data_IF_747913476271
#
_entry.id   IF_747913476271
#
_cell.length_a   1.000
_cell.length_b   1.000
_cell.length_c   1.000
_cell.angle_alpha   90.00
_cell.angle_beta   90.00
_cell.angle_gamma   90.00
#
_symmetry.space_group_name_H-M   'P 1'
#
loop_
_entity.id
_entity.type
_entity.pdbx_description
1 polymer ?
#
# COMPACT_ATOMS: atom_id res chain seq x y z
N UNK A 1 13.93 -45.27 55.10
CA UNK A 1 12.98 -45.24 53.65
C UNK A 1 12.19 -44.35 53.42
N UNK A 2 12.62 -43.24 52.54
CA UNK A 2 11.54 -41.69 52.79
C UNK A 2 10.50 -41.76 51.89
N UNK A 3 9.21 -41.82 51.80
CA UNK A 3 8.27 -41.30 50.92
C UNK A 3 7.55 -39.85 51.53
N UNK A 4 7.50 -38.97 50.70
CA UNK A 4 6.43 -38.17 49.63
C UNK A 4 6.10 -36.97 50.64
N UNK A 5 6.95 -36.09 51.33
CA UNK A 5 6.33 -34.88 51.44
C UNK A 5 7.03 -33.56 51.16
N UNK A 6 7.83 -33.76 49.88
CA UNK A 6 8.32 -32.21 49.47
C UNK A 6 7.39 -31.93 47.85
N UNK A 7 6.53 -32.99 47.50
CA UNK A 7 5.66 -32.63 46.11
C UNK A 7 4.34 -31.91 46.53
N UNK A 8 3.66 -31.39 47.66
CA UNK A 8 2.46 -30.89 47.65
C UNK A 8 2.44 -29.45 47.70
N UNK A 9 3.74 -28.76 48.65
CA UNK A 9 3.91 -27.47 48.73
C UNK A 9 4.56 -26.79 47.51
N UNK A 10 5.37 -27.47 46.50
CA UNK A 10 5.46 -26.67 45.38
C UNK A 10 4.66 -26.59 44.06
N UNK A 11 3.53 -27.20 44.65
CA UNK A 11 2.27 -26.81 43.35
C UNK A 11 1.87 -25.68 43.62
N UNK A 12 1.26 -25.44 44.49
CA UNK A 12 0.78 -23.96 45.52
C UNK A 12 1.51 -22.35 45.07
N UNK A 13 2.90 -23.25 45.26
CA UNK A 13 3.85 -21.99 44.54
C UNK A 13 4.13 -21.87 43.25
N UNK A 14 4.39 -22.63 42.37
CA UNK A 14 4.57 -22.70 41.46
C UNK A 14 2.94 -21.61 40.41
N UNK A 15 1.77 -22.02 41.18
CA UNK A 15 0.57 -21.81 40.66
C UNK A 15 0.69 -20.24 41.00
N UNK A 16 1.24 -19.67 41.53
CA UNK A 16 1.03 -18.27 42.56
C UNK A 16 2.05 -17.72 41.51
N UNK A 17 3.59 -18.17 41.69
CA UNK A 17 4.46 -17.72 40.52
C UNK A 17 3.99 -17.37 38.87
N UNK A 18 3.46 -18.31 38.61
CA UNK A 18 2.44 -18.37 37.41
C UNK A 18 1.41 -17.20 36.95
N UNK A 19 0.71 -16.96 37.81
CA UNK A 19 -0.14 -15.72 37.78
C UNK A 19 0.49 -14.64 37.73
N UNK A 20 1.21 -14.46 38.78
CA UNK A 20 2.18 -13.11 38.83
C UNK A 20 2.88 -12.97 37.89
N UNK A 21 3.07 -13.91 37.10
CA UNK A 21 3.97 -13.86 35.38
C UNK A 21 3.14 -13.12 34.83
N UNK A 22 1.37 -13.78 34.68
CA UNK A 22 0.63 -13.88 33.89
C UNK A 22 -0.17 -12.21 33.85
N UNK A 23 0.25 -11.59 35.48
CA UNK A 23 0.45 -10.12 35.53
C UNK A 23 0.71 -9.57 35.10
N UNK A 24 1.88 -9.61 35.48
CA UNK A 24 2.93 -8.92 34.68
C UNK A 24 3.16 -8.54 32.78
N UNK A 25 2.62 -9.68 32.52
CA UNK A 25 2.21 -9.70 30.83
C UNK A 25 1.51 -8.66 30.68
N UNK A 26 0.43 -8.49 31.57
CA UNK A 26 -0.93 -7.91 31.51
C UNK A 26 -0.39 -6.35 31.43
N UNK A 27 0.56 -6.01 32.05
CA UNK A 27 1.07 -4.66 31.60
C UNK A 27 2.12 -4.28 30.75
N UNK A 28 2.67 -5.16 30.26
CA UNK A 28 3.39 -5.15 28.94
C UNK A 28 2.59 -3.66 27.83
N UNK A 29 3.11 -2.62 27.60
CA UNK A 29 2.31 -1.91 26.44
C UNK A 29 2.03 -2.82 25.41
N UNK A 30 0.62 -2.69 24.93
CA UNK A 30 0.28 -3.26 23.89
C UNK A 30 1.74 -2.91 22.70
N UNK A 31 2.75 -3.51 22.54
CA UNK A 31 3.56 -3.54 21.26
C UNK A 31 1.95 -2.94 20.13
N UNK A 32 1.89 -1.68 19.91
CA UNK A 32 1.10 -1.25 18.59
C UNK A 32 1.88 -1.34 17.70
N UNK A 33 2.42 -2.39 16.59
CA UNK A 33 2.72 -3.00 15.93
C UNK A 33 2.33 -1.54 14.70
N UNK A 34 3.10 -1.23 14.07
CA UNK A 34 2.71 0.16 13.38
C UNK A 34 1.70 -0.69 12.23
N UNK A 35 0.36 -0.10 12.10
CA UNK A 35 -0.67 -0.40 11.35
C UNK A 35 -0.09 0.24 10.57
N UNK A 36 0.96 -0.55 9.27
CA UNK A 36 1.00 0.40 8.36
C UNK A 36 -0.08 1.15 7.45
N UNK A 37 -0.09 2.46 8.08
CA UNK A 37 -1.70 2.70 7.56
C UNK A 37 -1.44 3.44 5.78
N UNK A 38 -2.48 2.83 5.32
CA UNK A 38 -2.79 3.29 3.86
C UNK A 38 -2.24 4.52 3.11
N UNK A 39 -1.16 4.92 2.65
CA UNK A 39 -1.03 5.89 1.88
C UNK A 39 -1.96 6.34 1.23
N UNK A 40 -1.83 7.97 1.78
CA UNK A 40 -2.77 9.36 0.24
C UNK A 40 -1.98 9.38 -0.72
N UNK A 41 -2.94 9.21 -1.64
CA UNK A 41 -2.25 9.65 -2.77
C UNK A 41 -3.30 10.82 -3.53
N UNK A 42 -2.73 11.44 -4.44
CA UNK A 42 -3.43 12.39 -5.44
C UNK A 42 -3.00 11.65 -6.23
N UNK A 43 -3.42 11.78 -7.18
CA UNK A 43 -3.28 11.07 -8.75
C UNK A 43 -3.70 12.21 -9.93
N UNK A 44 -2.82 12.88 -10.54
CA UNK A 44 -2.63 14.06 -11.36
C UNK A 44 -3.06 12.73 -12.86
N UNK A 45 -3.17 13.24 -13.92
CA UNK A 45 -3.10 12.43 -15.68
C UNK A 45 -3.12 13.03 -16.34
N UNK A 46 -2.38 13.52 -17.13
CA UNK A 46 -1.83 14.37 -18.13
C UNK A 46 -2.71 13.12 -19.49
N UNK A 47 -2.73 14.08 -20.66
CA UNK A 47 -2.79 13.21 -21.88
C UNK A 47 -3.50 14.58 -23.13
N UNK A 48 -3.25 14.28 -23.99
CA UNK A 48 -3.13 15.07 -25.22
C UNK A 48 -5.18 14.28 -25.46
N UNK A 49 -5.76 15.26 -25.13
CA UNK A 49 -7.24 14.93 -25.13
C UNK A 49 -8.12 14.70 -26.52
N UNK A 50 -7.20 15.05 -27.72
CA UNK A 50 -7.68 15.16 -29.26
C UNK A 50 -7.31 14.01 -29.73
N UNK A 51 -6.15 12.85 -29.01
CA UNK A 51 -5.54 11.42 -29.35
C UNK A 51 -7.12 10.78 -28.73
N UNK A 52 -7.26 10.17 -29.83
CA UNK A 52 -8.68 9.23 -29.25
C UNK A 52 -8.33 8.08 -29.29
N UNK A 53 -6.43 7.18 -28.73
CA UNK A 53 -6.32 6.21 -28.41
C UNK A 53 -5.92 6.44 -27.09
N UNK A 54 -5.48 7.65 -26.59
CA UNK A 54 -4.89 8.06 -25.31
C UNK A 54 -6.53 7.73 -24.73
N UNK A 55 -7.05 8.22 -25.17
CA UNK A 55 -8.58 8.64 -24.05
C UNK A 55 -9.09 7.26 -23.63
N UNK A 56 -9.16 6.13 -24.22
CA UNK A 56 -9.52 4.80 -23.61
C UNK A 56 -8.29 4.31 -22.67
N UNK A 57 -6.97 4.65 -22.87
CA UNK A 57 -6.31 4.01 -21.91
C UNK A 57 -6.26 4.96 -21.04
N UNK A 58 -6.24 5.96 -20.45
CA UNK A 58 -6.10 6.94 -19.64
C UNK A 58 -7.25 6.33 -18.66
N UNK A 59 -8.88 6.26 -19.27
CA UNK A 59 -10.07 5.95 -18.39
C UNK A 59 -9.38 4.64 -17.93
N UNK A 60 -8.46 3.78 -18.32
CA UNK A 60 -8.55 2.63 -18.17
C UNK A 60 -7.21 2.47 -16.81
N UNK A 61 -6.76 2.83 -17.13
CA UNK A 61 -5.70 3.18 -15.74
C UNK A 61 -6.41 4.32 -14.86
N UNK A 62 -7.44 5.28 -14.89
CA UNK A 62 -8.14 6.05 -14.02
C UNK A 62 -8.89 4.94 -13.18
N UNK A 63 -9.67 3.95 -13.86
CA UNK A 63 -10.53 3.11 -13.31
C UNK A 63 -9.76 1.72 -12.40
N UNK A 64 -8.77 1.49 -13.09
CA UNK A 64 -7.35 0.50 -12.33
C UNK A 64 -7.25 1.07 -10.92
N UNK A 65 -6.66 2.36 -11.56
CA UNK A 65 -6.37 3.14 -9.85
C UNK A 65 -7.59 3.20 -9.04
N UNK A 66 -8.39 3.70 -9.63
CA UNK A 66 -9.61 4.04 -8.52
C UNK A 66 -10.46 2.90 -8.27
N UNK A 67 -10.09 0.94 -8.48
CA UNK A 67 -10.93 0.41 -7.86
C UNK A 67 -9.77 -1.04 -7.72
N UNK A 68 -8.72 -1.17 -7.75
CA UNK A 68 -8.00 -2.09 -7.76
C UNK A 68 -6.47 -1.70 -6.77
N UNK A 69 -6.30 -0.68 -5.83
CA UNK A 69 -5.39 0.08 -5.78
C UNK A 69 -5.26 -0.36 -3.67
N UNK A 70 -4.02 -0.26 -3.38
CA UNK A 70 -3.98 -0.26 -1.76
C UNK A 70 -3.79 1.02 -1.03
N UNK A 71 -4.05 2.10 -1.81
CA UNK A 71 -3.77 3.36 -1.48
C UNK A 71 -5.19 3.91 -1.15
N UNK A 72 -5.55 4.94 -0.37
CA UNK A 72 -6.75 6.00 -0.23
C UNK A 72 -6.29 7.06 -1.09
N UNK A 73 -7.08 6.74 -1.99
CA UNK A 73 -7.18 8.60 -3.33
C UNK A 73 -7.72 9.38 -2.43
N UNK A 74 -7.33 10.95 -3.00
CA UNK A 74 -7.76 12.12 -2.39
C UNK A 74 -9.13 12.26 -3.51
N UNK A 75 -9.61 12.78 -3.46
CA UNK A 75 -10.98 13.18 -3.61
C UNK A 75 -11.52 14.87 -3.04
N UNK A 76 -12.31 15.84 -3.95
CA UNK A 76 -12.31 17.26 -3.85
C UNK A 76 -12.87 17.17 -2.45
N UNK A 77 -13.29 15.81 -1.23
CA UNK A 77 -14.02 16.16 -0.27
C UNK A 77 -12.96 15.60 0.58
N UNK A 78 -11.67 14.93 0.41
CA UNK A 78 -11.21 13.99 1.34
C UNK A 78 -10.29 15.20 2.58
N UNK A 79 -10.67 14.91 3.55
CA UNK A 79 -9.43 15.27 4.70
C UNK A 79 -8.91 14.70 4.84
N UNK A 80 -7.25 15.04 4.43
CA UNK A 80 -6.23 14.02 5.21
C UNK A 80 -5.82 14.56 6.58
N UNK A 81 -5.94 13.35 7.91
CA UNK A 81 -5.53 13.80 8.92
C UNK A 81 -3.85 13.96 9.31
N UNK A 82 -3.88 14.88 10.24
CA UNK A 82 -2.44 15.62 10.10
C UNK A 82 -1.47 14.76 10.68
N UNK A 83 -0.75 14.78 9.85
CA UNK A 83 0.83 13.58 10.57
C UNK A 83 0.79 12.46 9.59
N UNK A 84 0.01 12.13 8.16
CA UNK A 84 0.06 11.50 7.37
C UNK A 84 0.45 12.17 6.12
N UNK A 85 1.69 11.10 5.44
CA UNK A 85 2.08 11.92 4.53
C UNK A 85 1.40 11.66 2.64
N UNK A 86 1.30 12.66 2.38
CA UNK A 86 0.58 12.47 0.85
C UNK A 86 1.60 12.29 -0.36
N UNK A 87 1.15 11.27 -1.11
CA UNK A 87 1.71 11.43 -2.20
C UNK A 87 1.15 11.45 -3.31
N UNK A 88 2.28 12.10 -4.24
CA UNK A 88 1.20 12.67 -5.43
C UNK A 88 1.76 11.65 -6.68
N UNK A 89 1.08 11.21 -7.38
CA UNK A 89 1.13 10.29 -8.91
C UNK A 89 1.00 11.16 -10.05
N UNK A 90 2.14 11.47 -10.54
CA UNK A 90 1.70 12.26 -11.66
C UNK A 90 2.42 11.10 -13.36
N UNK A 91 0.80 10.72 -13.83
CA UNK A 91 1.16 10.00 -14.99
C UNK A 91 0.84 11.29 -16.34
N UNK A 92 1.65 10.61 -17.30
CA UNK A 92 2.22 11.77 -18.66
C UNK A 92 1.71 10.29 -19.62
N UNK A 93 0.63 10.67 -20.63
CA UNK A 93 0.16 9.70 -22.02
C UNK A 93 0.17 10.45 -23.17
N UNK A 94 2.00 10.05 -23.50
CA UNK A 94 2.10 10.15 -25.31
C UNK A 94 1.80 9.15 -25.99
N UNK A 95 1.17 9.94 -27.86
CA UNK A 95 1.99 8.66 -28.75
C UNK A 95 2.65 9.51 -30.17
N UNK A 96 3.64 8.66 -30.41
CA UNK A 96 4.36 8.96 -31.63
C UNK A 96 4.57 7.72 -32.40
N UNK A 97 4.35 7.73 -33.46
CA UNK A 97 4.67 6.95 -34.49
C UNK A 97 4.05 5.37 -33.72
N UNK A 98 2.88 5.65 -34.03
CA UNK A 98 2.40 4.12 -33.13
C UNK A 98 3.04 3.35 -31.92
N UNK A 99 4.01 4.45 -31.59
CA UNK A 99 4.03 3.77 -30.11
C UNK A 99 3.24 4.79 -28.86
N UNK A 100 3.16 3.78 -27.86
CA UNK A 100 2.57 4.62 -26.76
C UNK A 100 3.69 4.72 -25.39
N UNK A 101 3.95 5.66 -24.93
CA UNK A 101 4.81 6.25 -23.92
C UNK A 101 4.24 6.68 -22.79
N UNK A 102 4.11 5.61 -21.98
CA UNK A 102 3.10 6.17 -20.66
C UNK A 102 4.33 6.22 -19.45
N UNK A 103 4.28 7.33 -19.11
CA UNK A 103 5.67 7.45 -17.97
C UNK A 103 4.89 7.75 -16.26
N UNK A 104 5.22 7.49 -15.55
CA UNK A 104 4.73 7.57 -14.04
C UNK A 104 5.92 8.34 -13.24
N UNK A 105 5.47 9.50 -12.31
CA UNK A 105 6.50 9.52 -10.67
C UNK A 105 5.32 9.21 -9.86
N UNK A 106 5.94 7.93 -9.00
CA UNK A 106 5.18 7.98 -8.00
C UNK A 106 6.36 7.82 -6.55
N UNK A 107 6.12 8.52 -5.98
CA UNK A 107 6.40 8.45 -4.42
C UNK A 107 8.32 8.79 -4.88
N UNK A 108 8.31 9.98 -5.94
CA UNK A 108 9.68 10.43 -6.31
C UNK A 108 10.25 9.48 -7.09
N UNK A 109 9.54 8.22 -7.80
CA UNK A 109 10.66 7.33 -8.41
C UNK A 109 9.81 7.55 -9.80
N UNK A 110 10.25 7.78 -10.28
CA UNK A 110 10.41 7.45 -12.45
C UNK A 110 10.10 6.53 -12.66
N UNK A 111 8.62 5.90 -13.48
CA UNK A 111 8.13 4.44 -14.17
C UNK A 111 8.28 4.92 -15.40
N UNK A 112 8.02 4.07 -16.28
CA UNK A 112 8.01 4.45 -17.58
C UNK A 112 7.69 2.95 -18.32
N UNK A 113 6.71 2.73 -18.82
CA UNK A 113 6.68 1.67 -20.00
C UNK A 113 5.94 2.24 -20.85
N UNK A 114 6.82 1.90 -22.05
CA UNK A 114 6.15 1.57 -23.55
C UNK A 114 6.35 1.09 -24.92
N UNK A 115 5.94 0.64 -25.48
CA UNK A 115 5.51 0.05 -26.21
C UNK A 115 4.48 0.32 -27.64
N UNK A 116 3.86 -0.72 -28.61
CA UNK A 116 3.14 -0.34 -29.75
C UNK A 116 1.85 -0.37 -29.17
N UNK A 117 1.15 0.45 -29.82
CA UNK A 117 -0.63 0.77 -29.46
C UNK A 117 -1.40 -0.12 -29.63
N UNK A 118 -0.70 -1.28 -30.28
CA UNK A 118 -1.69 -2.90 -29.60
C UNK A 118 -2.00 -3.24 -28.71
N UNK A 119 -0.45 -2.71 -27.59
CA UNK A 119 -0.31 -3.45 -26.58
C UNK A 119 -1.08 -2.39 -25.28
N UNK A 120 -1.39 -1.61 -25.78
CA UNK A 120 -2.28 -0.62 -24.99
C UNK A 120 -3.03 -0.90 -23.31
N UNK A 121 -3.73 -2.31 -23.49
CA UNK A 121 -4.08 -2.77 -22.21
C UNK A 121 -3.18 -3.25 -21.11
N UNK A 122 -2.16 -3.76 -22.27
CA UNK A 122 -1.18 -4.47 -21.47
C UNK A 122 -0.24 -3.73 -20.57
N UNK A 123 -0.16 -2.46 -21.58
CA UNK A 123 1.20 -1.26 -21.22
C UNK A 123 0.08 -0.53 -19.84
N UNK A 124 -1.02 -0.79 -19.80
CA UNK A 124 -1.82 0.00 -18.81
C UNK A 124 -1.55 -0.15 -17.18
N UNK A 125 -1.57 -1.96 -17.64
CA UNK A 125 -1.82 -2.89 -16.58
C UNK A 125 -0.80 -3.26 -15.80
N UNK A 126 0.78 -3.03 -16.86
CA UNK A 126 2.30 -3.05 -15.89
C UNK A 126 2.50 -1.65 -15.77
N UNK A 127 1.86 -0.51 -16.13
CA UNK A 127 2.35 0.89 -15.41
C UNK A 127 1.62 0.69 -14.59
N UNK A 128 0.45 0.41 -13.56
CA UNK A 128 -0.68 0.46 -12.61
C UNK A 128 0.26 -0.57 -11.52
N UNK A 129 0.64 -1.78 -11.95
CA UNK A 129 1.37 -2.72 -11.06
C UNK A 129 2.50 -2.22 -10.67
N UNK A 130 3.10 -0.95 -11.60
CA UNK A 130 4.65 -1.25 -11.45
C UNK A 130 4.39 0.05 -10.03
N UNK A 131 3.20 1.50 -10.64
CA UNK A 131 2.94 2.25 -9.70
C UNK A 131 2.59 1.64 -7.91
N UNK A 132 1.91 0.62 -8.16
CA UNK A 132 1.13 -0.34 -6.81
C UNK A 132 2.64 -0.35 -6.36
N UNK A 133 3.59 -1.09 -6.95
CA UNK A 133 4.33 -1.67 -6.41
C UNK A 133 5.21 -0.87 -5.66
N UNK A 134 6.28 0.47 -6.06
CA UNK A 134 6.50 1.76 -5.87
C UNK A 134 6.07 2.07 -4.40
N UNK A 135 4.51 2.23 -4.47
CA UNK A 135 3.97 2.68 -3.26
C UNK A 135 3.87 1.87 -2.62
N UNK A 136 4.16 0.80 -2.88
CA UNK A 136 4.20 -0.58 -1.56
C UNK A 136 5.21 -0.96 -0.75
N UNK A 137 6.09 0.22 -1.08
CA UNK A 137 7.74 0.05 -0.76
C UNK A 137 7.83 1.56 -0.36
N UNK A 138 7.00 2.72 -0.50
CA UNK A 138 7.24 3.50 -0.01
C UNK A 138 6.99 3.94 1.63
#
# INVERSE_FOLDING_TARGET
MTPMLKHNLAIPIIAVLAVLALLTLAWLPAQTGNVQQRPWVDLELSFDASNRHLQPLATDLRYRMNTHHTYRLLNENSQVPQGHTIHVIRIELSQQDDMLWLRANAAGQAIEVNGPISAASSLSSKLFSLINQTLAQA
#
